data_IF_734626301045
#
_entry.id   IF_734626301045
#
_cell.length_a   1.000
_cell.length_b   1.000
_cell.length_c   1.000
_cell.angle_alpha   90.00
_cell.angle_beta   90.00
_cell.angle_gamma   90.00
#
_symmetry.space_group_name_H-M   'P 1'
#
loop_
_entity.id
_entity.type
_entity.pdbx_description
1 polymer ?
#
# COMPACT_ATOMS: atom_id res chain seq x y z
N UNK A 1 -25.92 -1.14 12.99
CA UNK A 1 -24.23 -1.54 13.20
C UNK A 1 -23.10 -0.35 13.14
N UNK A 2 -22.77 -0.21 14.18
CA UNK A 2 -21.66 1.12 13.97
C UNK A 2 -20.84 1.02 15.15
N UNK A 3 -20.16 -0.53 15.21
CA UNK A 3 -18.89 -1.03 15.46
C UNK A 3 -18.48 -2.37 15.19
N UNK A 4 -17.22 -2.50 14.62
CA UNK A 4 -16.25 -3.20 14.50
C UNK A 4 -14.94 -3.78 15.55
N UNK A 5 -15.37 -5.19 16.46
CA UNK A 5 -14.58 -5.79 17.01
C UNK A 5 -12.90 -6.12 16.59
N UNK A 6 -12.06 -5.66 16.89
CA UNK A 6 -10.58 -6.29 16.18
C UNK A 6 -9.98 -6.40 17.61
N UNK A 7 -8.81 -7.41 16.96
CA UNK A 7 -7.43 -7.44 18.09
C UNK A 7 -6.48 -5.85 18.20
N UNK A 8 -6.55 -5.93 19.38
CA UNK A 8 -5.75 -4.58 19.40
C UNK A 8 -4.72 -4.57 18.45
N UNK A 9 -3.55 -5.85 18.57
CA UNK A 9 -2.00 -5.98 17.83
C UNK A 9 -2.08 -5.78 16.35
N UNK A 10 -3.57 -5.33 16.10
CA UNK A 10 -4.06 -5.31 14.43
C UNK A 10 -3.83 -3.97 14.21
N UNK A 11 -4.24 -3.27 15.15
CA UNK A 11 -4.80 -1.64 15.29
C UNK A 11 -2.69 -0.79 15.01
N UNK A 12 -3.33 -0.19 13.50
CA UNK A 12 -2.05 0.71 13.43
C UNK A 12 -2.55 2.46 13.44
N UNK A 13 -1.88 3.19 14.06
CA UNK A 13 -2.35 4.42 14.51
C UNK A 13 -1.68 5.67 13.88
N UNK A 14 -1.99 6.29 12.97
CA UNK A 14 -1.71 7.64 11.83
C UNK A 14 -1.71 8.60 12.68
N UNK A 15 -1.23 9.26 13.22
CA UNK A 15 -1.27 10.92 13.65
C UNK A 15 -1.13 12.27 12.80
N UNK A 16 -1.04 11.18 11.38
CA UNK A 16 -1.28 12.26 10.06
C UNK A 16 -2.17 12.30 8.69
N UNK A 17 -2.59 11.05 8.88
CA UNK A 17 -3.53 11.14 8.06
C UNK A 17 -5.12 11.04 8.56
N UNK A 18 -6.08 11.56 7.60
CA UNK A 18 -6.73 11.18 8.09
C UNK A 18 -7.87 9.84 7.95
N UNK A 19 -8.93 9.70 8.27
CA UNK A 19 -9.98 8.44 8.85
C UNK A 19 -9.84 8.07 7.39
N UNK A 20 -10.51 8.98 6.06
CA UNK A 20 -10.70 8.49 4.88
C UNK A 20 -9.21 8.26 3.90
N UNK A 21 -8.64 9.09 4.52
CA UNK A 21 -7.08 8.05 4.19
C UNK A 21 -6.94 6.78 4.35
N UNK A 22 -7.08 6.64 5.79
CA UNK A 22 -6.63 5.62 6.57
C UNK A 22 -7.46 4.76 5.49
N UNK A 23 -8.50 4.54 5.55
CA UNK A 23 -9.49 3.92 4.93
C UNK A 23 -8.55 3.22 3.36
N UNK A 24 -7.85 4.02 2.32
CA UNK A 24 -7.57 3.36 0.96
C UNK A 24 -6.26 3.04 2.00
N UNK A 25 -5.47 2.35 3.26
CA UNK A 25 -4.21 2.37 3.27
C UNK A 25 -4.35 0.25 3.35
N UNK A 26 -5.22 0.22 3.39
CA UNK A 26 -5.32 -1.40 2.85
C UNK A 26 -4.78 -1.81 1.72
N UNK A 27 -5.91 -1.23 0.63
CA UNK A 27 -6.02 -1.15 -0.52
C UNK A 27 -4.41 -0.91 -1.31
N UNK A 28 -3.96 -0.30 -1.02
CA UNK A 28 -2.59 0.33 -1.13
C UNK A 28 -1.44 -0.43 -0.71
N UNK A 29 -1.38 -0.80 0.54
CA UNK A 29 -0.62 -1.73 0.88
C UNK A 29 -0.49 -3.18 0.51
N UNK A 30 -1.71 -3.63 -0.26
CA UNK A 30 -1.41 -4.49 -1.15
C UNK A 30 -0.48 -4.79 -2.57
N UNK A 31 -0.72 -3.44 -3.08
CA UNK A 31 0.25 -2.65 -4.36
C UNK A 31 1.44 -2.72 -3.71
N UNK A 32 2.06 -2.11 -2.66
CA UNK A 32 2.91 -2.17 -1.77
C UNK A 32 4.09 -3.79 -1.59
N UNK A 33 2.69 -4.43 -1.02
CA UNK A 33 3.44 -5.98 -1.27
C UNK A 33 3.24 -6.72 -2.52
N UNK A 34 3.07 -6.18 -3.82
CA UNK A 34 2.96 -6.66 -4.65
C UNK A 34 4.33 -6.52 -5.66
N UNK A 35 4.75 -5.50 -4.68
CA UNK A 35 6.18 -4.82 -5.42
C UNK A 35 7.42 -5.50 -4.72
N UNK A 36 7.45 -5.19 -3.37
CA UNK A 36 8.05 -6.39 -2.42
C UNK A 36 8.64 -7.87 -3.03
N UNK A 37 6.91 -8.20 -3.14
CA UNK A 37 7.02 -9.68 -3.96
C UNK A 37 7.36 -9.89 -5.41
N UNK A 38 7.44 -9.15 -6.14
CA UNK A 38 8.00 -9.19 -7.53
C UNK A 38 9.20 -8.82 -7.77
N UNK A 39 10.30 -9.39 -6.85
CA UNK A 39 11.66 -8.56 -6.66
C UNK A 39 12.39 -7.79 -8.07
N UNK A 40 11.57 -6.99 -8.14
CA UNK A 40 12.28 -5.92 -9.50
C UNK A 40 12.65 -4.93 -8.71
N UNK A 41 13.92 -5.00 -10.12
CA UNK A 41 14.94 -4.41 -9.89
C UNK A 41 15.37 -3.05 -10.63
N UNK A 42 16.13 -2.08 -9.91
CA UNK A 42 16.34 -0.83 -10.49
C UNK A 42 16.44 -0.60 -12.22
N UNK A 43 16.12 -0.39 -13.19
CA UNK A 43 16.09 -0.17 -14.76
C UNK A 43 15.50 -1.04 -14.96
N UNK A 44 14.75 -2.01 -14.30
CA UNK A 44 13.35 -2.92 -15.42
C UNK A 44 12.24 -2.55 -15.33
N UNK A 45 11.50 -2.98 -16.23
CA UNK A 45 10.37 -2.28 -16.89
C UNK A 45 9.29 -2.99 -16.46
N UNK A 46 8.66 -2.22 -15.80
CA UNK A 46 7.30 -2.61 -15.46
C UNK A 46 5.77 -2.49 -16.09
N UNK A 47 4.98 -3.05 -16.12
CA UNK A 47 3.56 -2.76 -16.48
C UNK A 47 2.51 -2.66 -15.65
N UNK A 48 1.66 -1.71 -15.12
CA UNK A 48 0.62 -1.33 -14.37
C UNK A 48 -0.84 -1.81 -14.75
N UNK A 49 -1.87 -2.88 -15.25
CA UNK A 49 -2.65 -3.37 -15.43
C UNK A 49 -3.91 -2.77 -14.67
N UNK A 50 -3.90 -1.35 -14.53
CA UNK A 50 -5.56 -0.60 -14.18
C UNK A 50 -4.78 0.32 -13.45
N UNK A 51 -5.78 1.10 -13.18
CA UNK A 51 -4.99 2.64 -12.13
C UNK A 51 -6.33 2.23 -10.98
N UNK A 52 -6.91 1.74 -10.56
CA UNK A 52 -7.15 1.61 -9.42
C UNK A 52 -6.11 1.85 -8.24
N UNK A 53 -6.90 1.72 -6.82
CA UNK A 53 -6.38 2.03 -5.38
C UNK A 53 -5.25 0.91 -5.43
N UNK A 54 -5.37 -0.29 -5.67
CA UNK A 54 -4.54 -1.14 -5.56
C UNK A 54 -2.98 -0.80 -6.78
N UNK A 55 -3.56 -0.81 -7.81
CA UNK A 55 -2.33 -0.56 -9.13
C UNK A 55 -1.48 0.95 -8.65
N UNK A 56 -2.58 1.81 -8.12
CA UNK A 56 -1.81 3.18 -7.19
C UNK A 56 -0.78 2.86 -6.18
N UNK A 57 -1.15 2.04 -5.64
CA UNK A 57 -0.53 1.82 -4.46
C UNK A 57 0.86 0.81 -5.18
N UNK A 58 0.75 -0.18 -6.05
CA UNK A 58 2.26 -0.30 -6.79
C UNK A 58 2.79 0.60 -7.23
N UNK A 59 2.06 1.43 -8.24
CA UNK A 59 3.03 2.32 -8.95
C UNK A 59 3.28 3.57 -7.65
N UNK A 60 2.36 3.95 -6.74
CA UNK A 60 3.58 4.41 -5.94
C UNK A 60 4.99 4.26 -4.92
N UNK A 61 4.89 2.71 -4.95
CA UNK A 61 5.82 2.02 -4.28
C UNK A 61 6.85 1.51 -4.82
N UNK A 62 6.94 1.90 -6.37
CA UNK A 62 7.63 1.99 -7.15
C UNK A 62 8.47 3.27 -7.21
N UNK A 63 7.69 4.47 -7.04
CA UNK A 63 8.57 5.71 -7.34
C UNK A 63 9.24 5.89 -6.27
N UNK A 64 8.76 5.52 -5.19
CA UNK A 64 8.85 5.67 -3.83
C UNK A 64 10.38 4.89 -3.11
N UNK A 65 11.37 3.75 -4.03
CA UNK A 65 11.78 3.48 -3.91
C UNK A 65 13.64 3.63 -3.77
N UNK A 66 13.54 3.98 -2.57
CA UNK A 66 14.94 4.07 -1.54
C UNK A 66 14.86 2.70 -1.52
N UNK A 67 15.34 1.45 -2.24
CA UNK A 67 15.43 0.31 -2.15
C UNK A 67 16.09 -0.03 -0.43
N UNK A 68 15.12 0.15 0.50
CA UNK A 68 15.60 0.11 1.94
C UNK A 68 14.30 -0.70 2.77
N UNK A 69 14.05 -1.75 2.32
CA UNK A 69 13.95 -3.10 3.12
C UNK A 69 14.82 -4.08 3.96
#
# INVERSE_FOLDING_TARGET
>A
MRHLAVPLDHLVVSDTLALDQLALVECMAIGAHAVHRSELATGELAVVCGAGPIGMGWLKSLVSAEPRW
#
